data_IF_502701158806
#
_entry.id   IF_502701158806
#
_cell.length_a   1.000
_cell.length_b   1.000
_cell.length_c   1.000
_cell.angle_alpha   90.00
_cell.angle_beta   90.00
_cell.angle_gamma   90.00
#
_symmetry.space_group_name_H-M   'P 1'
#
loop_
_entity.id
_entity.type
_entity.pdbx_description
1 polymer ?
#
# COMPACT_ATOMS: atom_id res chain seq x y z
N UNK A 1 -24.50 -9.27 13.27
CA UNK A 1 -23.39 -9.20 11.97
C UNK A 1 -22.34 -10.18 11.93
N UNK A 2 -22.35 -12.04 12.28
CA UNK A 2 -20.89 -12.46 12.23
C UNK A 2 -21.30 -14.01 11.98
N UNK A 3 -22.77 -14.24 11.09
CA UNK A 3 -23.06 -15.68 11.04
C UNK A 3 -22.92 -15.93 9.42
N UNK A 4 -23.43 -14.79 8.77
CA UNK A 4 -23.17 -15.02 6.78
C UNK A 4 -22.09 -14.63 6.49
N UNK A 5 -20.37 -14.22 7.23
CA UNK A 5 -19.78 -14.20 6.73
C UNK A 5 -19.00 -15.01 6.82
N UNK A 6 -19.31 -16.37 7.35
CA UNK A 6 -18.77 -17.64 7.77
C UNK A 6 -19.05 -18.84 6.56
N UNK A 7 -20.33 -18.86 5.86
CA UNK A 7 -21.24 -19.09 4.99
C UNK A 7 -20.34 -19.10 3.37
N UNK A 8 -20.53 -17.59 3.08
CA UNK A 8 -19.69 -17.15 1.77
C UNK A 8 -18.44 -17.40 1.91
N UNK A 9 -17.54 -17.79 2.51
CA UNK A 9 -16.09 -17.62 2.45
C UNK A 9 -15.55 -19.52 2.11
N UNK A 10 -16.64 -20.03 2.91
CA UNK A 10 -16.78 -21.81 3.19
C UNK A 10 -16.96 -22.55 1.60
N UNK A 11 -18.14 -21.35 0.84
CA UNK A 11 -18.59 -22.06 -0.17
C UNK A 11 -17.28 -21.81 -1.96
N UNK A 12 -17.09 -20.27 -1.66
CA UNK A 12 -15.77 -20.24 -2.36
C UNK A 12 -14.54 -20.88 -2.08
N UNK A 13 -14.38 -21.56 -1.27
CA UNK A 13 -13.33 -22.65 -0.81
C UNK A 13 -13.31 -23.92 -1.45
N UNK A 14 -15.15 -24.27 -1.22
CA UNK A 14 -15.67 -25.65 -1.73
C UNK A 14 -15.77 -25.76 -3.63
N UNK A 15 -15.42 -24.90 -4.73
CA UNK A 15 -16.28 -24.93 -5.71
C UNK A 15 -14.88 -24.21 -7.14
N UNK A 16 -13.84 -23.96 -6.49
CA UNK A 16 -12.61 -23.73 -7.33
C UNK A 16 -12.44 -25.02 -8.38
N UNK A 17 -13.27 -25.21 -9.27
CA UNK A 17 -12.69 -25.88 -10.26
C UNK A 17 -12.21 -25.04 -11.69
N UNK A 18 -11.05 -23.83 -11.54
CA UNK A 18 -10.46 -23.60 -12.39
C UNK A 18 -9.16 -22.82 -12.34
N UNK A 19 -8.18 -22.94 -12.35
CA UNK A 19 -7.07 -22.57 -12.16
C UNK A 19 -6.47 -22.26 -10.79
N UNK A 20 -6.20 -23.42 -10.16
CA UNK A 20 -5.14 -23.61 -8.97
C UNK A 20 -3.64 -22.86 -9.82
N UNK A 21 -3.58 -21.86 -10.14
CA UNK A 21 -1.94 -20.78 -10.21
C UNK A 21 -1.38 -21.37 -8.83
N UNK A 22 -0.98 -22.88 -8.61
CA UNK A 22 0.07 -23.14 -7.37
C UNK A 22 1.55 -22.32 -7.95
N UNK A 23 1.04 -21.22 -7.32
CA UNK A 23 2.94 -20.41 -7.06
C UNK A 23 2.99 -21.25 -5.86
N UNK A 24 4.27 -21.84 -6.15
CA UNK A 24 5.09 -21.43 -5.34
C UNK A 24 5.42 -20.90 -4.87
N UNK A 25 5.58 -20.37 -3.50
CA UNK A 25 6.46 -19.70 -2.48
C UNK A 25 7.66 -20.04 -2.78
N UNK A 26 8.52 -19.63 -4.12
CA UNK A 26 9.50 -19.51 -3.83
C UNK A 26 10.16 -18.57 -3.29
N UNK A 27 10.49 -18.43 -2.20
CA UNK A 27 11.42 -17.92 -1.14
C UNK A 27 12.88 -17.43 -2.47
N UNK A 28 12.35 -17.45 -3.83
CA UNK A 28 13.78 -16.51 -4.32
C UNK A 28 13.88 -14.83 -4.18
N UNK A 29 15.13 -14.87 -3.71
CA UNK A 29 14.66 -12.97 -3.81
C UNK A 29 14.39 -11.86 -4.91
N UNK A 30 13.96 -10.94 -4.72
CA UNK A 30 13.20 -10.70 -6.00
C UNK A 30 13.90 -9.91 -6.47
N UNK A 31 15.20 -10.03 -6.66
CA UNK A 31 16.22 -9.71 -7.29
C UNK A 31 17.77 -10.53 -7.29
N UNK A 32 18.37 -11.08 -8.87
CA UNK A 32 19.27 -12.01 -8.61
C UNK A 32 20.83 -10.90 -7.52
N UNK A 33 21.58 -12.15 -6.90
CA UNK A 33 22.62 -11.80 -6.48
C UNK A 33 22.99 -10.49 -7.07
N UNK A 34 23.69 -10.56 -8.12
CA UNK A 34 24.20 -9.30 -8.89
C UNK A 34 23.40 -8.17 -9.25
N UNK A 35 22.60 -8.19 -9.59
CA UNK A 35 21.42 -7.08 -9.38
C UNK A 35 21.56 -6.26 -8.30
N UNK A 36 21.76 -6.92 -7.33
CA UNK A 36 21.68 -6.34 -6.16
C UNK A 36 23.29 -5.17 -5.35
N UNK A 37 24.14 -6.40 -6.03
CA UNK A 37 25.12 -5.66 -5.80
C UNK A 37 25.39 -3.96 -6.63
N UNK A 38 24.41 -4.14 -8.26
CA UNK A 38 24.26 -3.04 -9.12
C UNK A 38 24.06 -2.02 -8.19
N UNK A 39 22.35 -2.30 -7.95
CA UNK A 39 21.81 -1.26 -6.89
C UNK A 39 22.22 -1.05 -5.54
N UNK A 40 22.93 -1.29 -4.74
CA UNK A 40 24.29 -1.33 -3.72
C UNK A 40 25.08 -0.33 -3.95
N UNK A 41 25.76 -0.51 -5.12
CA UNK A 41 26.35 0.63 -5.96
C UNK A 41 25.97 1.85 -6.52
N UNK A 42 25.30 1.89 -6.26
CA UNK A 42 24.31 3.36 -6.87
C UNK A 42 23.62 3.97 -5.21
N UNK A 43 23.92 3.41 -4.34
CA UNK A 43 23.41 4.40 -3.18
C UNK A 43 24.42 5.33 -3.27
N UNK A 44 23.94 7.19 -2.64
CA UNK A 44 24.55 7.62 -2.96
C UNK A 44 24.94 8.18 -1.52
N UNK A 45 25.70 9.14 -0.63
CA UNK A 45 26.42 9.41 0.20
C UNK A 45 25.72 8.98 1.27
N UNK A 46 24.55 9.87 1.90
CA UNK A 46 23.36 9.84 2.79
C UNK A 46 22.81 8.36 2.83
N UNK A 47 22.58 7.74 1.83
CA UNK A 47 22.27 6.54 1.81
C UNK A 47 22.80 5.19 2.33
N UNK A 48 24.34 5.58 1.61
CA UNK A 48 25.49 4.32 2.16
C UNK A 48 25.43 4.64 3.90
N UNK A 49 25.36 6.00 4.00
CA UNK A 49 25.68 6.02 5.58
C UNK A 49 24.42 5.37 6.74
N UNK A 50 23.24 5.36 6.47
CA UNK A 50 22.34 5.11 6.56
C UNK A 50 22.35 3.26 6.04
N UNK A 51 23.08 2.85 5.55
CA UNK A 51 22.71 1.71 5.00
C UNK A 51 23.82 0.79 5.88
N UNK A 52 25.03 0.93 6.12
CA UNK A 52 26.10 0.91 6.50
C UNK A 52 25.99 0.95 8.36
N UNK A 53 25.64 1.84 8.34
CA UNK A 53 24.88 2.01 10.56
C UNK A 53 24.04 0.98 10.63
N UNK A 54 22.96 0.44 9.52
CA UNK A 54 21.65 -0.19 9.90
C UNK A 54 22.54 -1.96 9.59
N UNK A 55 23.26 -2.13 9.11
CA UNK A 55 24.03 -3.44 8.32
C UNK A 55 24.96 -3.54 9.46
N UNK A 56 25.70 -2.60 10.11
CA UNK A 56 26.70 -2.72 11.16
C UNK A 56 25.89 -3.18 12.20
N UNK A 57 24.31 -2.73 12.72
CA UNK A 57 23.46 -3.52 13.86
C UNK A 57 23.24 -4.97 13.63
N UNK A 58 22.75 -5.16 12.29
CA UNK A 58 22.89 -6.71 12.01
C UNK A 58 23.91 -7.49 12.34
N UNK A 59 25.32 -7.34 11.69
CA UNK A 59 26.29 -8.03 12.64
C UNK A 59 26.32 -8.24 13.91
N UNK A 60 26.38 -6.87 14.35
CA UNK A 60 26.37 -6.70 15.52
C UNK A 60 25.56 -7.73 16.61
N UNK A 61 24.19 -7.93 15.92
CA UNK A 61 23.01 -8.48 16.71
C UNK A 61 23.47 -10.13 16.81
N UNK A 62 23.96 -11.03 14.85
CA UNK A 62 24.46 -11.43 14.42
C UNK A 62 25.39 -12.71 15.56
N UNK A 63 26.27 -11.34 16.11
CA UNK A 63 27.80 -12.05 16.64
C UNK A 63 27.61 -11.96 18.01
N UNK A 64 26.04 -11.87 18.60
CA UNK A 64 25.87 -11.68 19.49
C UNK A 64 25.54 -10.69 20.73
N UNK A 65 26.09 -9.48 20.05
CA UNK A 65 26.82 -8.32 21.01
C UNK A 65 25.05 -8.00 21.57
N UNK A 66 24.09 -8.26 21.26
CA UNK A 66 22.56 -7.81 21.35
C UNK A 66 22.53 -6.15 21.45
N UNK A 67 22.35 -5.87 20.66
CA UNK A 67 22.52 -3.83 20.16
C UNK A 67 20.78 -3.73 20.58
N UNK A 68 21.04 -2.20 21.18
CA UNK A 68 19.77 -1.84 21.79
C UNK A 68 18.84 -1.50 20.14
N UNK A 69 17.71 -1.96 20.09
CA UNK A 69 16.24 -1.80 19.12
C UNK A 69 16.69 -0.13 18.97
N UNK A 70 16.79 0.36 17.50
CA UNK A 70 16.93 1.33 16.94
C UNK A 70 15.36 1.89 16.11
N UNK A 71 15.02 2.89 16.11
CA UNK A 71 14.25 3.70 15.84
C UNK A 71 14.38 4.87 15.10
N UNK A 72 14.52 4.90 13.75
CA UNK A 72 14.74 5.90 12.46
C UNK A 72 13.93 6.24 11.91
N UNK A 73 13.72 7.43 11.33
CA UNK A 73 13.22 8.10 10.42
C UNK A 73 14.02 8.81 9.14
N UNK A 74 13.62 7.92 8.49
CA UNK A 74 14.30 8.89 7.09
C UNK A 74 13.13 9.64 6.39
N UNK A 75 13.47 10.77 6.15
CA UNK A 75 12.89 12.10 5.58
C UNK A 75 13.85 11.86 4.24
N UNK A 76 12.97 12.61 3.30
CA UNK A 76 13.18 13.08 2.15
C UNK A 76 12.47 13.11 0.85
N UNK A 77 12.56 14.55 0.06
CA UNK A 77 12.08 14.94 -0.51
C UNK A 77 11.46 14.02 -1.90
N UNK A 78 10.45 14.17 -2.79
CA UNK A 78 10.32 13.34 -4.01
C UNK A 78 11.20 12.86 -4.88
N UNK A 79 12.12 11.71 -4.80
CA UNK A 79 13.03 11.52 -6.35
C UNK A 79 14.03 11.67 -5.08
N UNK A 80 14.26 11.34 -4.04
CA UNK A 80 15.52 10.76 -3.46
C UNK A 80 15.95 10.13 -3.43
N UNK A 81 15.09 8.85 -3.77
CA UNK A 81 15.65 7.15 -4.01
C UNK A 81 15.25 6.61 -2.93
N UNK A 82 14.51 7.21 -1.70
CA UNK A 82 13.61 6.50 -0.56
C UNK A 82 13.50 4.68 -0.92
N UNK A 83 12.18 4.45 -2.07
CA UNK A 83 12.03 2.91 -1.98
C UNK A 83 13.72 2.19 -2.50
N UNK A 84 14.33 3.04 -3.66
CA UNK A 84 15.90 2.44 -3.72
C UNK A 84 16.16 2.30 -2.37
N UNK A 85 16.52 2.83 -1.36
CA UNK A 85 17.50 2.42 -0.01
C UNK A 85 16.74 1.18 0.69
N UNK A 86 15.19 1.39 0.73
CA UNK A 86 14.37 0.05 1.00
C UNK A 86 14.81 -1.18 0.57
N UNK A 87 15.25 -1.08 -0.80
CA UNK A 87 15.06 -2.92 -1.04
C UNK A 87 16.59 -2.92 -1.03
N UNK A 88 17.38 -1.98 -0.93
CA UNK A 88 18.65 -2.63 -0.91
C UNK A 88 18.84 -2.70 0.57
N UNK A 89 18.28 -1.92 1.78
CA UNK A 89 18.24 -2.61 3.11
C UNK A 89 17.39 -3.87 3.53
N UNK A 90 16.67 -4.01 2.68
CA UNK A 90 15.42 -5.16 3.03
C UNK A 90 16.35 -6.52 2.25
N UNK A 91 17.43 -6.43 1.23
CA UNK A 91 18.09 -8.08 0.80
C UNK A 91 19.39 -7.97 1.40
N UNK A 92 19.89 -6.60 2.46
CA UNK A 92 21.11 -6.90 2.78
C UNK A 92 21.11 -7.53 4.25
N UNK A 93 19.48 -6.65 5.15
CA UNK A 93 19.41 -7.48 6.73
C UNK A 93 18.67 -8.96 6.22
N UNK A 94 18.07 -9.20 5.50
CA UNK A 94 17.65 -10.74 5.47
C UNK A 94 18.62 -11.72 4.88
N UNK A 95 19.80 -11.39 3.99
CA UNK A 95 20.89 -11.65 4.17
C UNK A 95 21.59 -12.29 5.19
N UNK A 96 21.62 -10.98 6.20
CA UNK A 96 22.84 -11.02 7.34
C UNK A 96 21.93 -11.76 8.37
N UNK A 97 20.29 -11.35 8.63
CA UNK A 97 19.54 -12.05 9.99
C UNK A 97 19.29 -13.35 9.81
N UNK A 98 19.14 -13.81 8.81
CA UNK A 98 18.17 -15.23 8.22
C UNK A 98 18.92 -15.91 8.50
N UNK A 99 21.05 -15.83 8.70
CA UNK A 99 21.59 -17.28 8.90
C UNK A 99 21.57 -17.76 10.10
N UNK A 100 20.87 -17.18 11.32
CA UNK A 100 19.74 -17.94 12.47
C UNK A 100 18.79 -18.40 12.64
N UNK A 101 17.99 -17.89 10.91
CA UNK A 101 16.37 -18.47 10.84
C UNK A 101 16.68 -20.30 10.71
N UNK A 102 16.20 -20.63 11.48
CA UNK A 102 15.35 -22.11 11.12
C UNK A 102 14.92 -22.76 9.93
N UNK A 103 13.95 -21.53 9.62
CA UNK A 103 13.08 -21.79 8.33
C UNK A 103 12.93 -20.47 7.70
N UNK A 104 13.48 -20.78 6.24
CA UNK A 104 13.29 -20.14 5.08
C UNK A 104 12.17 -19.40 4.60
N UNK A 105 10.74 -19.91 5.46
CA UNK A 105 10.18 -18.69 5.62
C UNK A 105 9.86 -17.76 6.63
N UNK A 106 10.44 -18.08 7.35
CA UNK A 106 10.58 -16.99 8.72
C UNK A 106 10.70 -15.42 8.46
N UNK A 107 10.00 -14.70 8.82
CA UNK A 107 9.99 -13.33 8.27
C UNK A 107 10.93 -12.56 9.39
N UNK A 108 12.27 -12.04 9.32
CA UNK A 108 13.28 -11.27 9.98
C UNK A 108 12.69 -9.84 9.86
N UNK A 109 12.36 -9.05 8.01
CA UNK A 109 12.17 -8.45 8.40
C UNK A 109 10.69 -7.83 7.25
N UNK A 110 9.71 -7.14 7.97
CA UNK A 110 8.52 -6.71 7.29
C UNK A 110 8.48 -5.76 6.73
N UNK A 111 7.94 -5.55 5.44
CA UNK A 111 7.83 -4.80 4.29
C UNK A 111 6.60 -3.97 4.32
N UNK A 112 6.45 -2.83 5.35
CA UNK A 112 4.80 -2.74 4.95
C UNK A 112 4.91 -0.53 4.58
N UNK A 113 3.47 -0.58 4.12
CA UNK A 113 3.14 0.56 3.94
C UNK A 113 1.51 1.08 4.25
N UNK A 114 1.19 2.22 4.35
CA UNK A 114 -0.11 2.77 4.92
C UNK A 114 -1.01 2.29 3.80
N UNK A 115 -0.97 2.57 2.45
CA UNK A 115 -1.64 2.09 1.24
C UNK A 115 -1.04 0.84 0.05
N UNK A 116 -2.29 0.03 -0.08
CA UNK A 116 -1.80 -1.30 -0.96
C UNK A 116 -0.87 -1.13 -1.95
N UNK A 117 -1.06 0.30 -2.86
CA UNK A 117 0.11 0.55 -3.91
C UNK A 117 1.14 1.00 -3.76
N UNK A 118 1.87 1.37 -2.67
CA UNK A 118 2.79 1.42 -2.04
C UNK A 118 3.18 0.39 -1.40
N UNK A 119 2.38 -0.23 -0.82
CA UNK A 119 2.91 -1.70 -0.43
C UNK A 119 3.60 -2.44 -1.18
N UNK A 120 2.84 -2.93 -1.97
CA UNK A 120 2.68 -3.62 -3.65
C UNK A 120 4.23 -2.88 -4.17
N UNK A 121 4.82 -1.71 -4.07
CA UNK A 121 5.92 -0.79 -4.55
C UNK A 121 7.24 -1.38 -4.33
N UNK A 122 7.12 -1.80 -2.78
CA UNK A 122 8.47 -1.98 -1.90
C UNK A 122 8.23 -3.69 -1.99
N UNK A 123 7.22 -4.23 -2.65
CA UNK A 123 7.01 -6.22 -2.12
C UNK A 123 6.65 -6.42 -0.86
N UNK A 124 5.58 -5.23 0.05
CA UNK A 124 5.63 -5.24 0.98
C UNK A 124 4.06 -5.61 1.25
N UNK A 125 3.25 -5.29 2.61
CA UNK A 125 1.95 -5.58 3.00
C UNK A 125 1.39 -4.45 3.77
N UNK A 126 0.20 -4.00 3.83
CA UNK A 126 -0.53 -2.47 4.50
C UNK A 126 -0.18 -3.41 5.98
N UNK A 127 -0.09 -1.89 6.79
CA UNK A 127 0.15 -1.85 7.91
C UNK A 127 -1.58 -2.30 8.54
N UNK A 128 -2.49 -2.52 7.88
CA UNK A 128 -3.70 -2.93 8.56
C UNK A 128 -3.90 -4.54 8.54
N UNK A 129 -3.28 -4.71 7.21
CA UNK A 129 -3.47 -6.57 7.18
C UNK A 129 -1.85 -7.23 8.03
N UNK A 130 -0.50 -6.54 7.26
CA UNK A 130 0.40 -6.72 8.64
C UNK A 130 -0.12 -7.16 10.01
N UNK A 131 -1.03 -6.40 10.48
CA UNK A 131 -0.87 -6.16 11.84
C UNK A 131 -2.54 -6.59 12.41
N UNK A 132 -3.12 -7.00 11.71
CA UNK A 132 -4.97 -7.25 11.64
C UNK A 132 -5.22 -6.37 12.84
N UNK A 133 -5.20 -4.60 11.94
CA UNK A 133 -5.15 -3.30 12.56
C UNK A 133 -7.20 -3.56 12.51
N UNK A 134 -8.30 -3.15 13.42
CA UNK A 134 -9.58 -2.67 13.03
C UNK A 134 -9.19 -1.27 11.90
N UNK A 135 -10.22 -0.80 11.29
CA UNK A 135 -9.80 0.45 10.63
C UNK A 135 -10.79 1.41 11.39
N UNK A 136 -11.53 1.44 12.04
CA UNK A 136 -11.76 2.27 13.17
C UNK A 136 -10.84 2.71 14.45
N UNK A 137 -9.80 2.08 14.26
CA UNK A 137 -8.61 2.19 15.07
C UNK A 137 -9.38 2.85 16.61
N UNK A 138 -10.26 2.37 17.47
CA UNK A 138 -10.20 3.05 18.79
C UNK A 138 -9.89 2.89 19.62
N UNK A 139 -9.90 3.83 20.66
CA UNK A 139 -9.47 3.75 21.68
C UNK A 139 -9.77 3.87 23.02
N UNK A 140 -9.53 3.15 24.17
CA UNK A 140 -8.41 2.70 24.28
C UNK A 140 -7.77 1.20 23.03
N UNK A 141 -6.40 1.19 23.43
CA UNK A 141 -6.04 -0.32 22.49
C UNK A 141 -6.97 -1.64 22.43
N UNK A 142 -7.58 -1.72 21.30
CA UNK A 142 -8.41 -3.35 21.10
C UNK A 142 -7.44 -4.32 21.12
N UNK A 143 -7.05 -5.73 22.47
CA UNK A 143 -6.61 -6.94 22.01
C UNK A 143 -6.95 -7.82 21.13
N UNK A 144 -6.12 -8.60 20.27
CA UNK A 144 -6.62 -9.52 19.62
C UNK A 144 -6.97 -10.84 20.36
N UNK A 145 -8.32 -11.44 20.24
CA UNK A 145 -8.26 -12.89 20.78
C UNK A 145 -7.04 -13.70 20.56
N UNK A 146 -6.92 -15.60 20.83
CA UNK A 146 -6.03 -15.75 20.96
C UNK A 146 -5.45 -16.50 19.69
N UNK A 147 -7.20 -16.67 18.94
CA UNK A 147 -6.42 -17.11 17.48
C UNK A 147 -5.82 -16.95 16.59
N UNK A 148 -6.22 -15.36 16.62
CA UNK A 148 -5.61 -14.39 15.67
C UNK A 148 -4.16 -14.09 15.92
N UNK A 149 -4.00 -13.78 17.07
CA UNK A 149 -2.97 -13.17 17.59
C UNK A 149 -1.53 -14.63 18.24
N UNK A 150 -2.20 -15.70 18.09
CA UNK A 150 -1.12 -17.46 17.85
C UNK A 150 -0.89 -17.21 16.43
N UNK A 151 -1.43 -16.83 15.71
CA UNK A 151 -1.13 -16.90 14.47
C UNK A 151 -0.24 -16.06 13.59
N UNK A 152 -0.41 -15.20 14.25
CA UNK A 152 0.70 -13.10 14.18
C UNK A 152 1.69 -13.57 14.87
N UNK A 153 1.60 -14.18 15.89
CA UNK A 153 3.12 -15.09 16.78
C UNK A 153 3.91 -16.07 16.03
N UNK A 154 3.25 -16.82 15.35
CA UNK A 154 4.21 -18.20 14.62
C UNK A 154 4.32 -17.13 13.51
N UNK A 155 4.04 -16.32 12.66
CA UNK A 155 4.48 -15.57 11.82
C UNK A 155 5.07 -14.58 11.87
N UNK A 156 4.81 -13.64 13.02
CA UNK A 156 6.03 -13.03 13.06
C UNK A 156 7.18 -13.01 14.32
N UNK A 157 7.59 -14.49 14.45
CA UNK A 157 8.16 -15.00 15.81
C UNK A 157 9.63 -14.15 15.58
N UNK A 158 10.16 -14.36 14.84
CA UNK A 158 11.09 -14.15 14.63
C UNK A 158 12.01 -12.63 13.68
N UNK A 159 10.59 -11.65 13.59
CA UNK A 159 10.73 -10.42 13.08
C UNK A 159 11.24 -9.48 13.79
N UNK A 160 12.82 -8.82 13.24
CA UNK A 160 13.86 -8.28 14.04
C UNK A 160 13.42 -6.60 13.75
N UNK A 161 13.11 -6.24 12.45
CA UNK A 161 13.07 -5.18 11.21
C UNK A 161 11.85 -4.62 10.99
N UNK A 162 10.99 -4.17 11.17
CA UNK A 162 9.88 -3.25 10.47
C UNK A 162 10.11 -2.04 10.15
N UNK A 163 9.64 -2.15 8.35
CA UNK A 163 9.76 -0.87 7.66
C UNK A 163 8.23 -0.59 7.49
N UNK A 164 8.79 0.55 7.30
CA UNK A 164 7.32 1.48 6.99
C UNK A 164 7.52 2.86 6.13
N UNK A 165 7.22 1.82 4.78
CA UNK A 165 7.07 3.30 3.65
C UNK A 165 5.88 3.70 3.96
N UNK A 166 5.80 5.43 3.52
CA UNK A 166 5.22 6.54 2.95
C UNK A 166 4.36 6.63 4.81
N UNK A 167 5.27 7.03 5.74
CA UNK A 167 4.88 7.29 6.84
C UNK A 167 4.08 8.53 7.09
N UNK A 168 4.19 9.20 6.20
CA UNK A 168 3.53 10.62 5.96
C UNK A 168 2.20 10.46 6.35
N UNK A 169 1.47 9.44 5.72
CA UNK A 169 -0.02 9.02 5.69
C UNK A 169 -0.28 8.07 6.63
N UNK A 170 0.58 7.53 7.85
CA UNK A 170 0.72 7.50 8.94
C UNK A 170 -0.10 8.09 9.67
N UNK A 171 -1.07 7.92 10.97
CA UNK A 171 -1.51 9.08 11.79
C UNK A 171 -1.03 8.69 13.42
N UNK A 172 -1.53 9.04 14.46
CA UNK A 172 -1.02 8.91 15.75
C UNK A 172 -1.33 7.34 16.25
N UNK A 173 -2.86 7.28 15.33
CA UNK A 173 -3.31 6.08 16.52
C UNK A 173 -3.25 5.00 15.96
N UNK A 174 -2.75 4.86 14.56
CA UNK A 174 -1.94 4.16 13.74
C UNK A 174 -0.88 3.08 13.72
N UNK A 175 0.16 4.24 14.20
CA UNK A 175 1.33 4.67 14.50
C UNK A 175 1.32 3.52 16.30
N UNK A 176 0.04 3.95 17.43
CA UNK A 176 0.10 3.34 18.52
C UNK A 176 -0.44 2.36 18.48
N UNK A 177 -1.01 1.88 17.82
CA UNK A 177 -1.61 0.55 16.98
C UNK A 177 -0.67 -0.87 16.77
N UNK A 178 0.33 -0.39 16.10
CA UNK A 178 1.39 -0.73 15.82
C UNK A 178 2.41 -1.31 16.88
N UNK A 179 2.66 -0.42 17.73
CA UNK A 179 3.50 -0.54 18.86
C UNK A 179 3.15 -1.36 19.39
N UNK A 180 1.39 -1.31 20.11
CA UNK A 180 0.36 -1.97 21.26
C UNK A 180 0.43 -3.99 20.51
N UNK A 181 0.42 -3.66 18.90
CA UNK A 181 0.17 -5.11 18.30
C UNK A 181 1.39 -5.37 18.47
N UNK A 182 2.52 -5.44 18.00
CA UNK A 182 3.85 -5.60 18.24
C UNK A 182 4.21 -6.10 19.78
N UNK A 183 4.00 -5.39 20.77
CA UNK A 183 4.08 -5.42 22.27
C UNK A 183 3.32 -6.73 22.83
N UNK A 184 2.03 -7.39 22.09
CA UNK A 184 0.87 -8.31 22.27
C UNK A 184 1.97 -9.68 21.32
N UNK A 185 1.82 -9.28 20.66
CA UNK A 185 3.02 -10.46 19.31
C UNK A 185 4.56 -10.86 20.29
N UNK A 186 4.98 -9.80 20.92
CA UNK A 186 6.22 -10.48 21.23
C UNK A 186 6.18 -10.75 22.81
N UNK A 187 4.67 -10.67 23.34
CA UNK A 187 4.78 -10.80 24.96
C UNK A 187 5.74 -9.78 25.91
N UNK A 188 6.09 -8.78 25.37
CA UNK A 188 7.41 -8.19 25.28
C UNK A 188 6.52 -6.39 26.84
N UNK A 189 5.57 -7.10 27.56
CA UNK A 189 5.33 -5.80 28.45
C UNK A 189 5.01 -4.88 28.21
N UNK A 190 5.97 -3.61 28.48
CA UNK A 190 5.80 -2.13 28.36
C UNK A 190 6.74 -1.90 27.06
N UNK A 191 7.49 -3.22 26.19
CA UNK A 191 8.77 -2.38 25.85
C UNK A 191 7.96 -1.69 24.25
N UNK A 192 8.38 -0.51 23.72
CA UNK A 192 8.21 0.19 22.64
C UNK A 192 8.17 -0.54 21.49
N UNK A 193 7.07 -0.87 20.54
CA UNK A 193 7.00 -2.01 19.49
C UNK A 193 7.75 -3.41 19.83
N UNK A 194 7.70 -3.51 20.89
CA UNK A 194 7.77 -4.70 21.53
C UNK A 194 9.64 -5.52 21.31
N UNK A 195 9.95 -3.95 21.41
CA UNK A 195 11.55 -4.47 21.14
C UNK A 195 12.52 -4.79 20.17
N UNK A 196 11.39 -4.75 19.04
CA UNK A 196 12.00 -4.48 17.76
C UNK A 196 12.60 -2.96 16.79
N UNK A 197 13.31 -3.31 15.65
CA UNK A 197 13.79 -2.14 15.17
C UNK A 197 12.40 -1.21 14.27
N UNK A 198 12.44 -0.21 13.74
CA UNK A 198 11.95 0.03 13.16
C UNK A 198 12.59 1.53 12.42
N UNK A 199 12.12 0.94 11.03
CA UNK A 199 12.48 2.17 9.88
C UNK A 199 11.38 2.53 9.18
N UNK A 200 10.90 3.98 9.34
CA UNK A 200 9.77 4.56 9.26
C UNK A 200 10.61 5.54 8.15
N UNK A 201 10.13 5.56 6.69
CA UNK A 201 10.77 5.96 5.62
C UNK A 201 9.40 6.92 5.30
N UNK A 202 9.41 8.20 4.53
CA UNK A 202 8.84 8.99 3.44
C UNK A 202 8.96 10.69 3.31
N UNK A 203 7.65 11.25 3.61
CA UNK A 203 8.29 12.64 3.50
C UNK A 203 7.01 13.82 3.81
N UNK A 204 6.73 14.55 5.31
CA UNK A 204 5.74 14.69 5.86
C UNK A 204 5.50 15.64 4.93
N UNK A 205 5.97 16.34 3.70
CA UNK A 205 5.26 17.71 2.98
C UNK A 205 4.19 16.51 2.01
N UNK A 206 4.42 15.38 2.02
CA UNK A 206 2.90 14.86 0.72
C UNK A 206 1.96 14.88 1.96
N UNK A 207 1.02 13.91 1.40
CA UNK A 207 -0.40 13.44 1.85
C UNK A 207 -0.16 13.40 3.13
N UNK A 208 -0.89 14.02 4.27
CA UNK A 208 -1.23 13.85 5.65
C UNK A 208 -2.22 12.75 5.87
N UNK A 209 -2.53 12.01 6.78
CA UNK A 209 -3.30 10.85 7.28
C UNK A 209 -4.73 11.36 7.47
N UNK A 210 -5.49 10.64 6.66
CA UNK A 210 -6.63 11.00 6.45
C UNK A 210 -7.60 10.60 8.02
N UNK A 211 -8.40 11.60 8.63
CA UNK A 211 -9.21 11.62 9.63
C UNK A 211 -7.87 11.24 10.94
N UNK A 212 -7.38 11.02 10.63
CA UNK A 212 -6.13 10.78 12.55
C UNK A 212 -5.30 12.08 11.82
N UNK A 213 -5.02 12.74 13.57
CA UNK A 213 -3.40 13.43 13.57
C UNK A 213 -2.46 13.16 13.17
N UNK A 214 -1.59 14.08 12.47
CA UNK A 214 -0.25 13.46 11.95
C UNK A 214 0.28 13.49 13.32
N UNK A 215 1.82 12.91 12.49
CA UNK A 215 2.71 12.20 14.19
C UNK A 215 3.42 13.53 14.02
N UNK A 216 3.83 14.47 13.50
CA UNK A 216 4.37 15.74 13.55
C UNK A 216 4.01 16.98 14.88
N UNK A 217 2.11 16.60 15.05
CA UNK A 217 1.37 17.18 15.61
C UNK A 217 1.61 16.77 17.21
N UNK A 218 2.03 18.01 17.98
CA UNK A 218 2.67 17.91 19.13
C UNK A 218 1.29 17.73 20.26
N UNK A 219 0.42 17.99 19.74
CA UNK A 219 -0.70 17.18 20.32
C UNK A 219 -1.05 15.92 20.38
N UNK A 220 -0.40 15.14 21.85
CA UNK A 220 -0.79 13.44 21.27
C UNK A 220 -2.09 13.22 21.43
N UNK A 221 -2.49 12.02 20.77
CA UNK A 221 -4.42 11.77 20.67
C UNK A 221 -3.87 11.01 22.36
N UNK A 222 -3.10 10.26 22.67
CA UNK A 222 -2.94 9.94 23.86
C UNK A 222 -1.49 10.44 25.05
N UNK A 223 -1.66 9.87 26.28
CA UNK A 223 -0.45 10.94 27.17
C UNK A 223 0.89 10.77 26.56
N UNK A 224 0.92 9.76 25.81
CA UNK A 224 2.24 9.42 25.58
C UNK A 224 2.79 9.90 23.90
N UNK A 225 3.88 10.95 23.40
CA UNK A 225 4.33 11.74 22.40
C UNK A 225 4.88 9.84 21.60
N UNK A 226 4.73 9.71 21.15
CA UNK A 226 5.09 8.01 20.80
C UNK A 226 6.31 8.37 19.63
N UNK A 227 5.77 9.50 18.47
CA UNK A 227 6.78 9.60 17.36
C UNK A 227 8.06 10.49 17.65
N UNK A 228 7.89 11.83 18.22
CA UNK A 228 8.54 12.97 18.52
C UNK A 228 9.64 12.39 19.93
N UNK A 229 9.42 11.84 20.95
CA UNK A 229 10.24 11.10 21.66
C UNK A 229 10.90 9.90 21.58
N UNK A 230 10.81 9.35 20.53
CA UNK A 230 11.35 7.99 20.38
C UNK A 230 11.64 7.41 19.22
N UNK A 231 11.90 8.65 18.01
CA UNK A 231 12.45 8.21 16.58
C UNK A 231 13.41 9.59 16.36
N UNK A 232 14.65 8.81 15.52
CA UNK A 232 15.99 9.74 15.66
C UNK A 232 15.47 9.74 13.91
N UNK A 233 16.33 11.21 13.54
CA UNK A 233 15.90 12.04 12.07
C UNK A 233 16.63 11.27 11.24
N UNK A 234 16.66 11.10 10.12
CA UNK A 234 17.83 11.13 9.01
C UNK A 234 16.87 11.85 8.03
N UNK A 235 17.97 12.54 7.59
CA UNK A 235 17.29 13.39 6.26
C UNK A 235 18.50 12.77 4.72
N UNK A 236 17.63 12.34 3.76
CA UNK A 236 18.19 12.47 2.56
C UNK A 236 17.99 13.43 1.54
N UNK A 237 18.89 14.59 1.08
CA UNK A 237 18.80 15.35 0.31
C UNK A 237 19.20 15.14 -1.18
N UNK A 238 20.00 14.66 -1.14
CA UNK A 238 20.56 14.63 -2.91
C UNK A 238 19.05 13.92 -3.50
N UNK A 239 18.77 14.57 -4.64
CA UNK A 239 17.53 14.43 -5.71
C UNK A 239 18.08 13.66 -6.40
N UNK A 240 17.60 12.15 -6.89
CA UNK A 240 17.84 10.83 -7.89
C UNK A 240 17.11 10.85 -8.79
N UNK A 241 15.99 11.20 -8.93
CA UNK A 241 14.75 11.31 -10.01
C UNK A 241 15.33 12.01 -11.03
N UNK A 242 15.39 13.23 -10.73
CA UNK A 242 15.23 14.38 -12.04
C UNK A 242 17.07 14.92 -11.97
N UNK A 243 18.05 14.34 -11.98
CA UNK A 243 19.37 14.42 -12.14
C UNK A 243 19.53 15.32 -12.93
N UNK A 244 18.82 14.98 -14.46
CA UNK A 244 19.62 15.66 -15.66
C UNK A 244 18.42 17.05 -16.28
N UNK A 245 17.37 17.34 -15.02
CA UNK A 245 16.67 18.57 -15.09
C UNK A 245 16.76 18.93 -13.49
N UNK A 246 17.83 19.95 -13.42
CA UNK A 246 17.80 20.00 -11.93
C UNK A 246 17.21 21.27 -11.69
N UNK A 247 17.08 22.66 -12.86
CA UNK A 247 16.32 23.60 -13.00
C UNK A 247 14.86 22.77 -12.08
N UNK A 248 14.23 22.19 -12.94
CA UNK A 248 12.66 21.51 -12.70
C UNK A 248 13.08 20.80 -10.91
N UNK A 249 14.00 20.28 -10.83
CA UNK A 249 13.73 19.48 -9.50
C UNK A 249 13.76 21.10 -8.42
N UNK A 250 14.88 21.68 -8.93
CA UNK A 250 14.56 22.69 -7.70
C UNK A 250 13.56 23.76 -7.16
N UNK A 251 12.78 23.64 -8.39
CA UNK A 251 11.33 24.42 -8.69
C UNK A 251 10.23 23.55 -7.80
N UNK A 252 10.61 22.29 -7.21
CA UNK A 252 10.02 21.08 -7.00
C UNK A 252 10.05 21.29 -5.56
N UNK A 253 11.61 21.27 -5.16
CA UNK A 253 11.83 21.46 -3.76
C UNK A 253 11.53 23.14 -2.99
N UNK A 254 11.13 24.07 -4.19
CA UNK A 254 10.78 25.12 -3.49
C UNK A 254 9.17 24.95 -3.21
N UNK A 255 8.29 24.10 -4.36
CA UNK A 255 7.33 24.30 -4.13
C UNK A 255 6.48 23.42 -2.95
N UNK A 256 7.51 21.73 -2.59
CA UNK A 256 7.22 21.28 -1.55
C UNK A 256 6.99 21.91 0.06
N UNK A 257 8.07 22.54 -0.30
CA UNK A 257 8.13 23.89 1.50
C UNK A 257 7.32 25.20 2.03
N UNK A 258 6.60 25.31 0.29
CA UNK A 258 5.91 26.33 0.38
C UNK A 258 4.60 26.70 1.00
N UNK A 259 4.61 27.61 1.86
CA UNK A 259 2.96 28.10 2.35
C UNK A 259 2.05 28.72 1.52
N UNK A 260 1.00 28.68 2.05
CA UNK A 260 -0.07 29.29 1.52
C UNK A 260 0.09 31.05 1.34
N UNK A 261 0.34 31.34 2.25
CA UNK A 261 1.16 32.55 1.96
C UNK A 261 2.02 33.34 1.76
N UNK A 262 3.05 32.03 0.81
CA UNK A 262 3.77 32.83 0.02
C UNK A 262 3.21 32.90 -1.78
N UNK A 263 3.81 33.83 -3.08
CA UNK A 263 3.60 33.67 -3.84
C UNK A 263 4.36 32.96 -4.14
N UNK A 264 4.41 32.24 -5.60
CA UNK A 264 5.01 31.47 -7.03
C UNK A 264 6.07 32.41 -7.53
N UNK A 265 7.40 32.47 -7.27
CA UNK A 265 8.29 33.37 -8.25
C UNK A 265 7.59 33.37 -9.51
N UNK A 266 7.47 34.35 -10.59
CA UNK A 266 7.34 34.28 -12.00
C UNK A 266 8.02 33.20 -12.83
N UNK A 267 9.51 33.50 -11.93
CA UNK A 267 10.16 32.57 -12.98
C UNK A 267 9.64 31.20 -13.07
N UNK A 268 9.11 30.37 -12.23
CA UNK A 268 8.77 29.46 -11.36
C UNK A 268 7.58 29.37 -11.78
N UNK A 269 6.33 29.96 -11.92
CA UNK A 269 5.75 29.79 -12.74
C UNK A 269 5.04 30.03 -14.21
N UNK A 270 6.45 30.63 -14.74
CA UNK A 270 6.70 30.34 -16.42
C UNK A 270 7.28 28.93 -16.63
N UNK A 271 7.94 28.50 -15.59
CA UNK A 271 8.72 26.58 -15.93
C UNK A 271 7.29 26.05 -15.77
N UNK A 272 6.70 26.05 -14.88
CA UNK A 272 5.40 25.21 -14.76
C UNK A 272 4.86 25.21 -16.04
N UNK A 273 4.12 26.30 -16.68
CA UNK A 273 3.63 27.12 -17.44
C UNK A 273 3.85 25.98 -19.07
N UNK A 274 5.48 26.19 -19.30
CA UNK A 274 6.17 25.77 -20.16
C UNK A 274 6.35 24.62 -20.68
N UNK A 275 5.80 23.55 -19.14
CA UNK A 275 5.12 22.21 -19.51
C UNK A 275 4.01 21.86 -19.97
N UNK A 276 3.23 22.76 -19.78
CA UNK A 276 1.70 22.74 -20.54
C UNK A 276 1.50 21.90 -21.80
N UNK A 277 1.64 20.51 -22.08
CA UNK A 277 1.28 20.27 -23.47
C UNK A 277 -0.15 20.19 -24.11
N UNK A 278 -0.46 20.55 -24.86
CA UNK A 278 -1.71 20.78 -25.15
C UNK A 278 -2.27 19.40 -25.94
N UNK A 279 -1.59 18.70 -26.49
CA UNK A 279 -1.49 17.23 -27.40
C UNK A 279 -1.14 16.10 -26.73
N UNK A 280 -2.13 15.64 -25.43
CA UNK A 280 -1.68 14.31 -24.76
C UNK A 280 -2.19 13.48 -25.29
N UNK A 281 -1.47 12.38 -25.24
CA UNK A 281 -2.27 10.93 -25.87
C UNK A 281 -3.65 10.63 -25.31
N UNK A 282 -4.30 10.17 -25.25
CA UNK A 282 -5.83 9.62 -24.52
C UNK A 282 -5.49 8.52 -23.25
N UNK A 283 -4.47 8.41 -23.31
CA UNK A 283 -3.89 6.86 -22.49
C UNK A 283 -2.85 7.34 -21.23
N UNK A 284 -2.52 8.73 -21.12
CA UNK A 284 -1.81 9.51 -20.51
C UNK A 284 -2.49 9.61 -18.71
N UNK A 285 -1.85 9.29 -17.93
CA UNK A 285 -2.67 9.53 -16.50
C UNK A 285 -2.85 10.79 -16.21
N UNK A 286 -4.21 11.24 -15.86
CA UNK A 286 -4.41 12.44 -15.56
C UNK A 286 -4.52 12.51 -13.92
N UNK A 287 -4.40 13.53 -13.13
CA UNK A 287 -4.34 13.61 -11.75
C UNK A 287 -5.05 14.98 -11.50
N UNK A 288 -5.82 15.08 -10.97
CA UNK A 288 -6.83 16.17 -10.33
C UNK A 288 -6.73 16.07 -9.29
N UNK A 289 -7.72 17.54 -8.83
CA UNK A 289 -7.71 17.72 -7.44
C UNK A 289 -8.87 16.91 -6.46
N UNK A 290 -9.70 16.44 -6.96
CA UNK A 290 -11.12 16.23 -6.85
C UNK A 290 -11.90 14.51 -7.54
N UNK A 291 -12.62 13.63 -6.85
CA UNK A 291 -13.15 12.76 -7.73
C UNK A 291 -13.93 12.67 -8.60
N UNK A 292 -14.67 13.99 -8.64
CA UNK A 292 -15.82 14.61 -9.32
C UNK A 292 -14.86 15.13 -10.76
N UNK A 293 -13.56 15.54 -10.91
CA UNK A 293 -13.03 16.03 -11.56
C UNK A 293 -12.25 14.63 -12.50
N UNK A 294 -12.00 13.61 -12.08
CA UNK A 294 -11.65 12.28 -12.26
C UNK A 294 -12.19 11.58 -12.83
N UNK A 295 -13.98 11.84 -12.20
CA UNK A 295 -15.05 10.94 -12.86
C UNK A 295 -15.35 11.51 -14.52
N UNK A 296 -15.78 13.03 -14.44
CA UNK A 296 -15.85 13.26 -15.27
C UNK A 296 -14.88 13.42 -16.58
N UNK A 297 -13.35 13.44 -16.43
CA UNK A 297 -12.22 13.19 -17.04
C UNK A 297 -12.32 11.75 -17.71
N UNK A 298 -12.47 10.49 -16.50
CA UNK A 298 -12.50 9.43 -17.12
C UNK A 298 -13.80 8.93 -17.89
N UNK A 299 -14.91 9.22 -17.97
CA UNK A 299 -16.27 8.96 -18.65
C UNK A 299 -15.86 9.69 -19.86
N UNK A 300 -15.32 11.18 -20.18
CA UNK A 300 -15.65 11.44 -21.74
C UNK A 300 -14.10 10.63 -22.13
N UNK A 301 -13.02 10.07 -21.78
CA UNK A 301 -11.99 9.22 -22.36
C UNK A 301 -12.74 8.17 -22.62
N UNK A 302 -13.48 7.39 -21.80
CA UNK A 302 -14.22 6.18 -21.94
C UNK A 302 -15.06 6.07 -23.08
N UNK A 303 -15.86 7.28 -23.20
CA UNK A 303 -17.05 7.77 -24.75
C UNK A 303 -16.13 7.44 -26.12
N UNK A 304 -14.75 8.53 -25.99
CA UNK A 304 -13.81 8.56 -26.85
C UNK A 304 -13.15 7.34 -27.13
N UNK A 305 -12.91 6.46 -26.27
CA UNK A 305 -11.77 5.09 -26.67
C UNK A 305 -12.56 3.71 -27.06
N UNK A 306 -13.63 3.87 -25.95
CA UNK A 306 -14.35 2.59 -25.76
C UNK A 306 -15.70 2.92 -27.53
N UNK A 307 -15.52 2.02 -28.49
CA UNK A 307 -16.59 1.59 -29.12
C UNK A 307 -17.56 1.07 -28.53
N UNK A 308 -17.52 0.18 -27.77
CA UNK A 308 -19.13 -0.43 -27.35
C UNK A 308 -18.63 -0.32 -25.96
N UNK A 309 -19.54 0.27 -24.94
CA UNK A 309 -19.63 0.54 -23.42
C UNK A 309 -20.90 -0.67 -23.02
N UNK A 310 -20.53 -0.79 -21.94
CA UNK A 310 -21.59 -1.38 -20.65
C UNK A 310 -21.63 -0.63 -19.94
N UNK A 311 -22.74 -0.32 -19.03
CA UNK A 311 -23.07 -0.15 -17.76
C UNK A 311 -23.56 -0.83 -16.95
N UNK A 312 -22.27 -1.16 -15.89
CA UNK A 312 -23.38 -2.29 -14.25
C UNK A 312 -23.26 -0.93 -13.46
N UNK A 313 -24.70 -1.69 -13.37
CA UNK A 313 -25.31 -0.92 -12.01
C UNK A 313 -24.59 -1.63 -10.78
N UNK A 314 -24.64 -1.18 -9.64
CA UNK A 314 -24.27 -1.68 -8.31
C UNK A 314 -25.58 -2.11 -7.95
N UNK A 315 -25.25 -3.12 -6.99
CA UNK A 315 -26.84 -4.10 -6.23
C UNK A 315 -26.72 -4.01 -4.79
N UNK A 316 -27.55 -2.65 -4.28
CA UNK A 316 -27.83 -2.28 -3.14
C UNK A 316 -28.63 -3.16 -2.29
N UNK A 317 -28.21 -3.60 -1.04
CA UNK A 317 -29.78 -4.13 -0.35
C UNK A 317 -29.81 -3.46 1.05
N UNK A 318 -30.79 -3.11 1.77
CA UNK A 318 -31.60 -2.63 2.40
C UNK A 318 -31.74 -4.13 3.54
N UNK A 319 -31.27 -4.09 4.62
CA UNK A 319 -31.61 -4.92 6.07
C UNK A 319 -32.46 -4.54 6.52
N UNK A 320 -33.30 -5.60 6.96
CA UNK A 320 -34.54 -5.61 7.90
C UNK A 320 -34.34 -5.52 9.09
N UNK A 321 -34.07 -4.43 9.89
CA UNK A 321 -33.63 -4.24 11.12
C UNK A 321 -34.37 -5.73 12.10
N UNK A 322 -35.58 -6.36 12.21
CA UNK A 322 -36.03 -7.49 13.16
C UNK A 322 -35.46 -9.05 12.46
N UNK A 323 -35.86 -8.89 11.50
CA UNK A 323 -35.57 -10.54 10.44
C UNK A 323 -34.45 -10.52 9.94
N UNK A 324 -33.35 -8.85 9.76
CA UNK A 324 -31.74 -9.37 9.15
C UNK A 324 -32.05 -9.64 7.54
N UNK A 325 -33.21 -10.06 7.15
CA UNK A 325 -33.39 -10.13 5.83
C UNK A 325 -33.10 -9.08 4.97
N UNK A 326 -32.09 -9.50 4.01
CA UNK A 326 -31.58 -8.40 3.05
C UNK A 326 -32.74 -8.19 1.51
N UNK A 327 -32.90 -7.38 1.42
CA UNK A 327 -33.57 -6.92 0.04
C UNK A 327 -33.33 -5.78 -0.63
N UNK A 328 -33.27 -6.36 -2.19
CA UNK A 328 -32.13 -5.27 -2.72
C UNK A 328 -33.48 -4.19 -3.28
N UNK A 329 -32.23 -2.91 -3.25
CA UNK A 329 -33.34 -1.82 -3.44
C UNK A 329 -33.22 -1.13 -4.91
N UNK A 330 -34.23 -0.62 -5.39
CA UNK A 330 -34.32 -0.39 -6.93
C UNK A 330 -33.50 0.92 -7.63
N UNK A 331 -32.83 1.47 -6.58
CA UNK A 331 -31.74 2.51 -7.24
C UNK A 331 -30.94 2.20 -6.06
N UNK A 332 -28.86 2.53 -7.13
CA UNK A 332 -28.23 2.04 -5.46
C UNK A 332 -27.76 3.12 -4.68
N UNK A 333 -27.29 3.07 -3.81
CA UNK A 333 -26.80 4.97 -2.80
C UNK A 333 -26.18 5.47 -4.06
N UNK A 334 -26.57 6.73 -4.34
CA UNK A 334 -25.71 7.76 -4.86
C UNK A 334 -24.84 8.36 -3.38
N UNK A 335 -23.43 7.84 -3.03
CA UNK A 335 -22.66 7.86 -2.27
C UNK A 335 -21.06 7.96 -2.53
N UNK A 336 -20.80 8.69 -2.52
CA UNK A 336 -19.38 9.11 -2.87
C UNK A 336 -18.22 9.38 -1.74
N UNK A 337 -18.73 8.26 -0.43
CA UNK A 337 -18.30 7.69 0.28
C UNK A 337 -17.91 6.14 0.63
N UNK A 338 -17.03 5.99 0.65
CA UNK A 338 -16.26 4.65 0.80
C UNK A 338 -16.75 3.08 0.07
N UNK A 339 -17.82 3.27 -0.77
CA UNK A 339 -18.50 2.31 -1.90
C UNK A 339 -18.05 2.34 -3.36
N UNK A 340 -18.17 1.37 -3.90
CA UNK A 340 -18.46 0.79 -5.33
C UNK A 340 -19.41 2.51 -6.11
N UNK A 341 -19.10 2.83 -7.14
CA UNK A 341 -20.11 3.55 -7.76
C UNK A 341 -21.63 2.82 -8.17
N UNK A 342 -22.63 3.93 -8.25
CA UNK A 342 -23.92 3.36 -8.57
C UNK A 342 -23.75 2.57 -9.91
N UNK A 343 -23.08 3.57 -10.71
CA UNK A 343 -22.96 3.24 -12.03
C UNK A 343 -21.35 3.01 -12.85
N UNK A 344 -21.07 1.66 -12.82
CA UNK A 344 -19.49 1.94 -13.72
C UNK A 344 -19.80 1.21 -15.08
N UNK A 345 -19.39 2.46 -15.94
CA UNK A 345 -19.55 2.24 -17.37
C UNK A 345 -17.89 1.99 -18.09
N UNK A 346 -18.00 0.67 -18.73
CA UNK A 346 -16.56 -0.01 -18.77
C UNK A 346 -16.94 -0.20 -20.60
N UNK A 347 -15.44 -0.58 -21.19
CA UNK A 347 -15.53 -1.12 -22.88
C UNK A 347 -14.05 -1.55 -22.82
N UNK A 348 -13.75 -2.55 -23.97
CA UNK A 348 -12.83 -2.67 -24.34
C UNK A 348 -11.62 -1.52 -24.79
N UNK A 349 -10.05 -1.42 -24.27
CA UNK A 349 -9.37 -0.18 -24.25
C UNK A 349 -9.56 0.42 -22.54
N UNK A 350 -10.79 0.59 -22.05
CA UNK A 350 -10.34 1.36 -20.66
C UNK A 350 -9.71 0.69 -20.18
N UNK A 351 -8.68 1.93 -19.59
CA UNK A 351 -7.55 1.57 -18.48
C UNK A 351 -8.86 1.76 -16.88
N UNK A 352 -8.24 0.52 -16.04
CA UNK A 352 -9.02 0.42 -14.83
C UNK A 352 -8.45 0.73 -13.90
N UNK A 353 -8.51 1.11 -12.55
CA UNK A 353 -7.94 0.67 -11.56
C UNK A 353 -8.57 -0.41 -10.22
N UNK A 354 -8.17 -1.40 -9.87
CA UNK A 354 -8.73 -2.15 -9.00
C UNK A 354 -8.50 -1.13 -7.62
N UNK A 355 -10.02 -1.00 -6.70
CA UNK A 355 -10.31 -0.50 -5.70
C UNK A 355 -9.97 -1.08 -4.41
N UNK A 356 -9.93 -2.54 -4.51
CA UNK A 356 -10.24 -3.50 -3.69
C UNK A 356 -9.23 -4.49 -3.46
N UNK A 357 -8.36 -5.40 -2.48
CA UNK A 357 -7.50 -5.96 -2.76
C UNK A 357 -8.22 -7.88 -3.02
N UNK A 358 -8.23 -7.81 -4.40
CA UNK A 358 -8.40 -9.39 -4.66
C UNK A 358 -7.39 -10.84 -4.58
N UNK A 359 -6.44 -10.61 -4.95
CA UNK A 359 -5.15 -11.39 -4.28
C UNK A 359 -3.90 -10.25 -4.52
N UNK A 360 -3.45 -10.82 -3.26
CA UNK A 360 -2.30 -10.01 -2.61
C UNK A 360 -0.86 -10.59 -3.49
N UNK A 361 -0.78 -11.89 -3.47
CA UNK A 361 0.09 -13.18 -3.92
C UNK A 361 0.57 -12.77 -5.20
N UNK A 362 -0.68 -12.32 -6.07
CA UNK A 362 -0.68 -12.30 -7.12
C UNK A 362 -0.32 -10.80 -7.74
N UNK A 363 -0.55 -10.10 -6.86
CA UNK A 363 -0.32 -8.51 -7.30
C UNK A 363 -1.61 -7.70 -7.74
N UNK A 364 -3.07 -8.75 -7.46
CA UNK A 364 -4.21 -7.94 -7.71
C UNK A 364 -4.58 -6.95 -6.52
N UNK A 365 -4.30 -6.19 -6.33
CA UNK A 365 -4.43 -5.13 -4.85
C UNK A 365 -5.19 -3.87 -5.31
N UNK A 366 -5.41 -3.23 -4.34
CA UNK A 366 -5.87 -1.94 -4.68
C UNK A 366 -4.71 -0.78 -5.58
N UNK A 367 -5.53 -0.37 -6.33
CA UNK A 367 -4.51 0.56 -6.83
C UNK A 367 -3.63 -0.14 -8.13
N UNK A 368 -3.86 -1.43 -7.95
CA UNK A 368 -3.27 -2.10 -9.38
C UNK A 368 -4.38 -1.36 -10.60
N UNK A 369 -3.51 -1.08 -11.76
CA UNK A 369 -4.03 -0.87 -12.88
C UNK A 369 -4.12 -1.77 -14.12
N UNK A 370 -4.91 -1.80 -14.73
CA UNK A 370 -4.67 -2.88 -15.91
C UNK A 370 -5.69 -2.08 -17.53
N UNK A 371 -6.08 -2.75 -18.44
CA UNK A 371 -6.44 -2.15 -19.72
C UNK A 371 -7.97 -3.99 -20.01
N UNK A 372 -8.69 -3.05 -20.17
CA UNK A 372 -10.22 -3.93 -20.26
C UNK A 372 -9.72 -4.39 -22.08
N UNK A 373 -9.76 -5.83 -22.43
CA UNK A 373 -9.99 -6.21 -23.13
C UNK A 373 -11.13 -6.77 -24.16
N UNK A 374 -11.78 -7.57 -22.65
CA UNK A 374 -13.32 -7.84 -23.09
C UNK A 374 -13.96 -7.58 -21.95
N UNK A 375 -15.68 -7.56 -22.19
CA UNK A 375 -16.75 -7.47 -21.33
C UNK A 375 -17.39 -8.57 -21.92
N UNK A 376 -17.78 -9.82 -20.76
CA UNK A 376 -18.52 -10.89 -20.89
C UNK A 376 -19.35 -10.60 -20.30
N UNK A 377 -20.83 -11.11 -20.82
CA UNK A 377 -21.94 -11.22 -20.39
C UNK A 377 -22.07 -12.32 -19.20
N UNK A 378 -22.60 -11.70 -17.80
CA UNK A 378 -23.07 -13.10 -17.21
C UNK A 378 -23.43 -14.59 -17.56
N UNK A 379 -22.39 -15.33 -17.05
CA UNK A 379 -22.72 -16.70 -17.84
C UNK A 379 -23.97 -17.37 -16.67
N UNK A 380 -24.73 -17.46 -17.09
CA UNK A 380 -25.79 -18.41 -16.43
C UNK A 380 -25.63 -20.11 -16.59
N UNK A 381 -24.82 -20.28 -15.43
CA UNK A 381 -24.21 -21.53 -14.28
C UNK A 381 -25.64 -22.25 -13.57
N UNK A 382 -26.04 -23.39 -14.00
CA UNK A 382 -27.06 -23.67 -13.51
C UNK A 382 -27.07 -24.36 -12.38
N UNK A 383 -26.37 -23.92 -11.93
CA UNK A 383 -25.68 -24.28 -10.12
C UNK A 383 -25.88 -23.36 -9.25
N UNK A 384 -26.10 -21.46 -9.59
CA UNK A 384 -26.47 -20.74 -9.39
C UNK A 384 -27.63 -20.09 -9.62
N UNK A 385 -29.09 -20.12 -9.46
CA UNK A 385 -29.75 -19.21 -10.39
C UNK A 385 -29.98 -17.79 -10.14
N UNK A 386 -29.19 -17.04 -9.46
CA UNK A 386 -28.85 -16.02 -8.73
C UNK A 386 -27.82 -15.48 -8.58
N UNK A 387 -26.80 -15.04 -9.68
CA UNK A 387 -26.50 -14.09 -9.86
C UNK A 387 -25.17 -13.28 -10.95
N UNK A 388 -25.57 -12.25 -11.27
CA UNK A 388 -24.99 -11.47 -12.67
C UNK A 388 -23.63 -11.57 -12.63
N UNK A 389 -22.75 -12.07 -12.55
CA UNK A 389 -21.52 -11.89 -12.50
C UNK A 389 -20.44 -11.25 -14.08
N UNK A 390 -20.11 -10.25 -14.10
CA UNK A 390 -19.46 -9.90 -15.27
C UNK A 390 -18.11 -10.24 -15.02
N UNK A 391 -17.53 -11.21 -16.19
CA UNK A 391 -15.99 -11.06 -16.91
C UNK A 391 -15.43 -10.43 -17.57
N UNK A 392 -14.62 -9.72 -17.26
CA UNK A 392 -13.44 -8.94 -17.87
C UNK A 392 -12.29 -9.32 -17.43
N UNK A 393 -11.87 -9.40 -18.96
CA UNK A 393 -10.48 -10.22 -19.07
C UNK A 393 -9.58 -9.07 -19.41
N UNK A 394 -8.37 -8.78 -18.82
CA UNK A 394 -7.42 -7.64 -18.29
C UNK A 394 -6.27 -7.91 -18.93
N UNK A 395 -5.59 -7.11 -19.82
CA UNK A 395 -3.93 -6.83 -20.19
C UNK A 395 -3.19 -6.12 -18.82
N UNK A 396 -2.24 -7.01 -19.00
CA UNK A 396 -1.12 -5.87 -18.19
C UNK A 396 -1.65 -5.21 -16.71
N UNK A 397 -1.73 -6.07 -15.66
CA UNK A 397 -1.88 -5.35 -14.13
C UNK A 397 -0.53 -5.67 -14.35
N UNK A 398 -0.42 -3.42 -13.90
CA UNK A 398 1.33 -3.61 -13.15
C UNK A 398 2.03 -4.73 -12.49
N UNK A 399 3.13 -5.02 -12.92
CA UNK A 399 3.80 -6.01 -13.09
C UNK A 399 3.66 -8.14 -13.13
N UNK A 400 2.55 -8.18 -13.60
CA UNK A 400 2.06 -9.05 -14.05
C UNK A 400 2.29 -10.04 -15.55
N UNK A 401 3.30 -9.94 -16.07
CA UNK A 401 4.09 -10.25 -17.35
C UNK A 401 2.88 -11.32 -18.17
N UNK A 402 2.26 -10.68 -19.07
CA UNK A 402 1.30 -11.44 -20.29
C UNK A 402 0.46 -12.27 -19.71
N UNK A 403 -0.34 -12.20 -18.72
CA UNK A 403 -1.62 -13.33 -18.34
C UNK A 403 -2.66 -12.06 -18.82
N UNK A 404 -3.69 -12.91 -19.66
CA UNK A 404 -5.01 -12.36 -19.88
C UNK A 404 -5.51 -12.80 -18.27
N UNK A 405 -6.07 -12.13 -17.76
CA UNK A 405 -6.60 -12.33 -16.17
C UNK A 405 -8.20 -12.08 -16.28
N UNK A 406 -9.16 -13.11 -15.88
CA UNK A 406 -10.61 -12.96 -16.16
C UNK A 406 -11.11 -12.77 -14.04
N UNK A 407 -10.84 -11.62 -14.42
CA UNK A 407 -11.61 -11.30 -12.94
C UNK A 407 -13.59 -10.74 -13.04
N UNK A 408 -13.77 -11.61 -12.20
CA UNK A 408 -15.18 -11.18 -11.72
C UNK A 408 -15.61 -10.08 -11.25
N UNK A 409 -16.23 -9.00 -11.12
CA UNK A 409 -16.62 -8.02 -10.67
C UNK A 409 -18.17 -8.57 -10.06
N UNK A 410 -18.18 -8.42 -8.33
CA UNK A 410 -19.45 -8.63 -7.76
C UNK A 410 -20.20 -6.92 -7.61
#
# INVERSE_FOLDING_TARGET
MKKTYLKYQNWILQHEKVTKVRLLKSGKPLFLASQMQTFMQQLNKEQKDVFYRIRQWCIDKVNGKNPEPFRVFINGGAGTGKSHLIKCLHYEITKILSTHSTNPDDIVVLLTAPTATAAFNIGGTTLHQAFSLPPSLPLPYIYLRDDTINKLRSKLQNLSILIIDEISMVGQRSLLYVSERLRQIKQSGNALFGNICVIAVGDFYQLPPVKQKCLYDLRPENSFPLWSSNFSLVELKQIMRQKDDSVFAHLLNRLRVKRKDQHISLRDEALLKSCENHTIPPETLHIFGTNKEVESHNNQIIESVCKITQTISAQDYDKHPQTGRLTLKEQPYDTSHDYLPAHLILGPKARVMLIRNVDVACGLVNGAMGTITEVLPPKRDGLCPKESWYYLTMREFAKIKHQDLNISLS
#
